data_IF_785353255008
#
_entry.id   IF_785353255008
#
_cell.length_a   1.000
_cell.length_b   1.000
_cell.length_c   1.000
_cell.angle_alpha   90.00
_cell.angle_beta   90.00
_cell.angle_gamma   90.00
#
_symmetry.space_group_name_H-M   'P 1'
#
loop_
_entity.id
_entity.type
_entity.pdbx_description
1 polymer ?
#
# COMPACT_ATOMS: atom_id res chain seq x y z
N UNK A 1 7.07 -20.77 -20.06
CA UNK A 1 7.88 -19.56 -19.46
C UNK A 1 7.05 -18.60 -18.75
N UNK A 2 7.24 -18.26 -18.06
CA UNK A 2 6.16 -17.32 -17.15
C UNK A 2 6.81 -16.02 -17.67
N UNK A 3 6.61 -15.14 -18.61
CA UNK A 3 7.37 -14.05 -19.21
C UNK A 3 7.22 -12.63 -18.47
N UNK A 4 8.40 -12.36 -17.58
CA UNK A 4 8.72 -10.86 -16.96
C UNK A 4 7.71 -10.01 -17.10
N UNK A 5 7.41 -9.57 -18.78
CA UNK A 5 6.70 -8.93 -19.52
C UNK A 5 4.90 -9.09 -18.56
N UNK A 6 4.43 -10.34 -18.43
CA UNK A 6 2.86 -10.05 -17.80
C UNK A 6 3.24 -9.92 -16.58
N UNK A 7 4.17 -10.05 -15.98
CA UNK A 7 4.00 -9.68 -14.38
C UNK A 7 4.33 -7.99 -14.35
N UNK A 8 4.92 -7.42 -15.08
CA UNK A 8 4.82 -6.01 -15.17
C UNK A 8 3.34 -5.32 -15.84
N UNK A 9 2.92 -6.26 -16.63
CA UNK A 9 1.70 -5.85 -17.21
C UNK A 9 0.34 -6.13 -15.85
N UNK A 10 0.47 -6.94 -15.35
CA UNK A 10 0.05 -7.47 -13.82
C UNK A 10 -0.29 -5.89 -12.74
N UNK A 11 1.69 -5.76 -12.40
CA UNK A 11 1.67 -4.90 -11.82
C UNK A 11 1.03 -3.64 -11.86
N UNK A 12 0.82 -3.05 -13.29
CA UNK A 12 0.70 -1.94 -14.10
C UNK A 12 -0.89 -1.65 -13.75
N UNK A 13 -1.60 -2.95 -14.11
CA UNK A 13 -3.08 -2.72 -13.78
C UNK A 13 -3.43 -2.56 -12.24
N UNK A 14 -2.86 -3.31 -11.42
CA UNK A 14 -3.03 -2.62 -9.98
C UNK A 14 -1.82 -1.35 -9.32
N UNK A 15 -1.10 -1.01 -9.87
CA UNK A 15 -0.33 0.47 -9.82
C UNK A 15 0.12 1.00 -10.83
N UNK A 16 -0.87 1.81 -11.62
CA UNK A 16 -0.35 2.67 -13.08
C UNK A 16 0.05 3.67 -12.82
N UNK A 17 0.78 3.93 -11.55
CA UNK A 17 1.72 5.35 -11.31
C UNK A 17 3.53 4.31 -11.80
N UNK A 18 3.57 2.89 -11.52
CA UNK A 18 4.88 2.12 -11.48
C UNK A 18 5.33 2.01 -13.27
N UNK A 19 6.27 3.06 -13.32
CA UNK A 19 6.79 2.96 -14.52
C UNK A 19 7.55 1.84 -15.14
N UNK A 20 7.01 1.35 -16.35
CA UNK A 20 7.59 0.07 -17.16
C UNK A 20 9.58 -0.20 -17.10
N UNK A 21 10.35 1.01 -17.29
CA UNK A 21 11.52 1.04 -17.36
C UNK A 21 12.30 0.33 -15.78
N UNK A 22 11.19 1.13 -15.05
CA UNK A 22 11.90 1.05 -13.50
C UNK A 22 11.73 -0.72 -13.12
N UNK A 23 10.67 -0.92 -13.52
CA UNK A 23 10.24 -2.53 -13.18
C UNK A 23 10.76 -3.34 -14.29
N UNK A 24 11.19 -2.61 -15.31
CA UNK A 24 12.54 -3.39 -16.24
C UNK A 24 13.54 -3.71 -15.99
N UNK A 25 13.89 -3.16 -14.56
CA UNK A 25 15.31 -3.32 -14.32
C UNK A 25 15.27 -4.49 -12.90
N UNK A 26 14.12 -4.64 -12.66
CA UNK A 26 14.00 -5.91 -11.56
C UNK A 26 14.22 -6.98 -12.06
N UNK A 27 14.48 -7.91 -11.27
CA UNK A 27 14.35 -9.67 -11.39
C UNK A 27 12.73 -10.04 -11.46
N UNK A 28 12.41 -11.62 -12.36
CA UNK A 28 11.26 -11.76 -12.40
C UNK A 28 10.79 -11.99 -10.87
N UNK A 29 11.90 -12.73 -10.20
CA UNK A 29 11.14 -13.11 -8.58
C UNK A 29 10.82 -11.97 -7.38
N UNK A 30 11.89 -10.86 -7.82
CA UNK A 30 11.27 -9.57 -7.30
C UNK A 30 10.02 -8.84 -7.61
N UNK A 31 10.07 -9.29 -9.06
CA UNK A 31 8.41 -8.61 -9.42
C UNK A 31 7.17 -9.25 -9.31
N UNK A 32 7.61 -10.92 -8.88
CA UNK A 32 6.46 -11.71 -7.87
C UNK A 32 6.49 -11.33 -6.60
N UNK A 33 6.93 -11.12 -5.86
CA UNK A 33 7.12 -10.33 -4.83
C UNK A 33 6.32 -9.26 -4.35
N UNK A 34 6.63 -8.20 -4.99
CA UNK A 34 6.12 -6.87 -5.16
C UNK A 34 4.88 -7.07 -5.66
N UNK A 35 4.40 -7.80 -6.87
CA UNK A 35 3.14 -7.90 -7.52
C UNK A 35 1.89 -8.68 -6.14
N UNK A 36 2.63 -9.55 -5.21
CA UNK A 36 1.93 -10.26 -3.93
C UNK A 36 1.87 -9.71 -2.90
N UNK A 37 2.77 -8.83 -2.49
CA UNK A 37 2.79 -7.23 -1.52
C UNK A 37 1.45 -6.43 -1.77
N UNK A 38 1.56 -5.80 -3.29
CA UNK A 38 0.66 -5.01 -3.81
C UNK A 38 -1.10 -5.39 -3.80
N UNK A 39 -0.90 -6.66 -3.67
CA UNK A 39 -2.44 -7.23 -3.97
C UNK A 39 -2.68 -7.45 -2.11
N UNK A 40 -1.73 -7.52 -1.30
CA UNK A 40 -2.22 -7.67 0.14
C UNK A 40 -2.34 -6.81 0.80
N UNK A 41 -2.03 -5.58 0.20
CA UNK A 41 -1.85 -4.24 0.28
C UNK A 41 -3.33 -3.37 -0.12
N UNK A 42 -4.07 -4.25 -0.79
CA UNK A 42 -5.09 -3.13 -2.11
C UNK A 42 -6.30 -4.15 -0.89
N UNK A 43 -6.21 -4.96 -0.33
CA UNK A 43 -7.46 -5.68 0.44
C UNK A 43 -7.63 -4.50 2.05
N UNK A 44 -8.47 -3.55 2.23
CA UNK A 44 -8.74 -2.60 2.81
C UNK A 44 -8.73 -3.32 4.07
N UNK A 45 -7.68 -2.30 4.85
CA UNK A 45 -6.82 -2.70 5.76
C UNK A 45 -8.33 -3.17 7.12
N UNK A 46 -8.78 -3.96 7.37
CA UNK A 46 -9.94 -4.52 8.10
C UNK A 46 -9.70 -3.31 9.57
N UNK A 47 -8.40 -2.80 9.95
CA UNK A 47 -8.51 -1.90 10.81
C UNK A 47 -8.47 -0.58 10.25
N UNK A 48 -9.51 -0.11 10.07
CA UNK A 48 -10.22 1.22 9.98
C UNK A 48 -9.40 1.60 11.68
N UNK A 49 -9.04 2.95 11.37
CA UNK A 49 -8.62 3.96 12.67
C UNK A 49 -9.87 4.14 12.92
N UNK A 50 -10.58 3.22 14.42
CA UNK A 50 -11.97 3.34 14.40
C UNK A 50 -11.37 4.63 15.71
N UNK A 51 -11.97 6.08 15.48
CA UNK A 51 -11.52 7.24 16.08
C UNK A 51 -12.50 6.85 16.94
N UNK A 52 -12.29 6.64 18.64
CA UNK A 52 -13.32 6.93 19.79
C UNK A 52 -14.07 8.28 19.38
N UNK A 53 -15.30 8.42 19.85
CA UNK A 53 -16.31 9.00 19.36
C UNK A 53 -16.31 10.26 19.95
N UNK A 54 -15.67 10.31 21.32
CA UNK A 54 -15.75 11.30 22.72
C UNK A 54 -13.94 11.53 23.33
N UNK A 55 -13.43 10.99 22.42
CA UNK A 55 -12.08 11.45 23.46
C UNK A 55 -11.66 13.08 22.20
N UNK A 56 -11.52 14.18 23.23
CA UNK A 56 -10.71 15.57 22.93
C UNK A 56 -9.58 15.28 22.34
N UNK A 57 -9.33 16.05 21.48
CA UNK A 57 -7.62 16.08 20.75
C UNK A 57 -6.55 16.64 21.30
N UNK A 58 -7.33 17.46 22.19
CA UNK A 58 -6.69 18.47 23.25
C UNK A 58 -7.25 18.58 24.50
N UNK A 59 -6.95 17.73 25.44
CA UNK A 59 -7.27 18.90 26.97
C UNK A 59 -6.61 20.11 27.80
N UNK A 60 -7.34 20.74 27.71
CA UNK A 60 -6.30 22.27 27.90
C UNK A 60 -6.37 21.97 29.63
N UNK A 61 -5.34 22.05 30.76
CA UNK A 61 -5.27 22.26 31.86
C UNK A 61 -5.97 23.30 32.15
N UNK A 62 -7.16 23.25 32.88
CA UNK A 62 -8.05 24.60 33.75
C UNK A 62 -7.17 24.66 34.83
N UNK A 63 -6.30 25.59 35.20
CA UNK A 63 -5.91 25.87 36.62
C UNK A 63 -6.92 26.82 37.40
N UNK A 64 -7.31 25.95 38.65
CA UNK A 64 -8.39 26.54 39.28
C UNK A 64 -7.46 26.96 40.23
N UNK A 65 -7.94 28.67 40.06
CA UNK A 65 -7.86 29.16 41.70
C UNK A 65 -7.81 30.83 40.97
#
# INVERSE_FOLDING_TARGET
MHSKHKLIDAIRTHNPTAPIDWLSAFSYDALRVYLDHLLSTLDPKQTAWIRPGDTPAITGRATAA
#
